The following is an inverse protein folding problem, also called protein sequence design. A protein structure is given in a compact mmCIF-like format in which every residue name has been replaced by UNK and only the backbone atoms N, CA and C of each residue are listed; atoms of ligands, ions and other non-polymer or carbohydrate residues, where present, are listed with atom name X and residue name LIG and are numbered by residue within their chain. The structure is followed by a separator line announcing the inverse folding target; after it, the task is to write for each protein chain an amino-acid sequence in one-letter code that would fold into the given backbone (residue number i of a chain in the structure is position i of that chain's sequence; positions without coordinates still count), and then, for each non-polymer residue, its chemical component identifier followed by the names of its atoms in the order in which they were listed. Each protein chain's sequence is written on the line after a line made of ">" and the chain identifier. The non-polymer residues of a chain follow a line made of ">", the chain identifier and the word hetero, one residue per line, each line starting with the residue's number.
data_IF_129267944229
#
_entry.id   IF_129267944229
#
_cell.length_a   1.000
_cell.length_b   1.000
_cell.length_c   1.000
_cell.angle_alpha   90.00
_cell.angle_beta   90.00
_cell.angle_gamma   90.00
#
_symmetry.space_group_name_H-M   'P 1'
#
loop_
_entity.id
_entity.type
_entity.pdbx_description
1 polymer ?
#
# COMPACT_ATOMS: atom_id res chain seq x y z
N UNK A 1 -11.25 1.51 -30.98
CA UNK A 1 -11.06 0.68 -29.74
C UNK A 1 -9.39 1.06 -30.10
N UNK A 2 -8.15 1.83 -29.90
CA UNK A 2 -7.29 1.42 -30.24
C UNK A 2 -6.12 0.33 -29.19
N UNK A 3 -5.79 -0.74 -29.81
CA UNK A 3 -4.92 -1.53 -29.63
C UNK A 3 -3.68 -1.08 -28.27
N UNK A 4 -4.18 -1.30 -27.51
CA UNK A 4 -3.18 -1.81 -25.63
C UNK A 4 -1.81 -2.05 -26.52
N UNK A 5 -0.80 -1.23 -26.38
CA UNK A 5 0.77 -1.87 -26.80
C UNK A 5 1.40 -2.80 -25.40
N UNK A 6 1.13 -3.64 -25.26
CA UNK A 6 1.70 -4.94 -23.99
C UNK A 6 3.12 -4.87 -24.33
N UNK A 7 3.74 -4.84 -25.52
CA UNK A 7 5.36 -5.31 -25.30
C UNK A 7 6.24 -3.81 -24.40
N UNK A 8 5.25 -3.08 -23.81
CA UNK A 8 6.29 -2.27 -23.19
C UNK A 8 5.77 -2.35 -22.07
N UNK A 9 5.24 -3.01 -21.75
CA UNK A 9 4.35 -3.61 -19.98
C UNK A 9 5.29 -4.45 -19.21
N UNK A 10 5.79 -3.99 -18.08
CA UNK A 10 6.57 -4.96 -16.70
C UNK A 10 5.18 -5.60 -16.21
N UNK A 11 5.12 -6.79 -15.69
CA UNK A 11 4.60 -7.19 -14.93
C UNK A 11 5.09 -8.17 -13.87
N UNK A 12 4.98 -7.66 -12.76
CA UNK A 12 5.54 -7.76 -11.54
C UNK A 12 4.74 -8.38 -10.36
N UNK A 13 5.03 -9.54 -9.73
CA UNK A 13 3.90 -10.15 -8.50
C UNK A 13 4.21 -9.81 -8.03
N UNK A 14 3.46 -9.62 -6.78
CA UNK A 14 3.46 -8.67 -5.76
C UNK A 14 3.07 -9.30 -3.91
N UNK A 15 3.47 -11.17 -4.43
CA UNK A 15 3.25 -12.22 -3.62
C UNK A 15 3.33 -11.98 -1.75
N UNK A 16 4.25 -10.96 -1.69
CA UNK A 16 4.58 -10.62 -0.52
C UNK A 16 3.51 -9.68 0.40
N UNK A 17 2.56 -8.82 -0.36
CA UNK A 17 2.14 -7.73 -0.06
C UNK A 17 0.81 -8.34 1.35
N UNK A 18 -0.18 -9.50 0.83
CA UNK A 18 -0.78 -9.93 2.11
C UNK A 18 0.37 -10.83 3.32
N UNK A 19 1.24 -10.97 3.19
CA UNK A 19 2.36 -11.03 4.52
C UNK A 19 2.77 -9.90 5.07
N UNK A 20 3.19 -8.74 4.28
CA UNK A 20 3.24 -7.14 5.27
C UNK A 20 1.58 -6.59 5.99
N UNK A 21 0.32 -7.38 5.28
CA UNK A 21 -0.75 -6.49 5.66
C UNK A 21 -0.90 -7.51 6.94
N UNK A 22 -0.63 -8.81 7.10
CA UNK A 22 -0.71 -9.49 7.89
C UNK A 22 0.26 -9.09 9.00
N UNK A 23 1.22 -8.48 9.25
CA UNK A 23 2.63 -7.67 9.67
C UNK A 23 1.96 -6.90 10.58
N UNK A 24 1.56 -5.73 9.81
CA UNK A 24 0.67 -4.71 10.11
C UNK A 24 -0.36 -4.93 10.88
N UNK A 25 -1.33 -5.64 10.61
CA UNK A 25 -2.29 -6.25 11.77
C UNK A 25 -1.41 -6.86 13.36
N UNK A 26 -0.75 -7.55 13.18
CA UNK A 26 0.28 -8.15 14.19
C UNK A 26 0.55 -7.01 14.92
N UNK A 27 1.13 -6.04 14.58
CA UNK A 27 1.96 -4.89 15.40
C UNK A 27 0.57 -3.46 15.64
N UNK A 28 -0.58 -3.90 15.23
CA UNK A 28 -1.67 -3.31 15.40
C UNK A 28 -1.21 -1.42 14.76
N UNK A 29 -0.72 -1.10 13.62
CA UNK A 29 -0.28 -0.36 12.93
C UNK A 29 -1.27 1.02 13.19
N UNK A 30 -2.58 0.06 12.10
CA UNK A 30 -3.89 0.93 12.18
C UNK A 30 -4.45 1.99 13.48
N UNK A 31 -4.48 0.99 14.20
CA UNK A 31 -4.82 1.48 15.84
C UNK A 31 -3.77 2.78 16.23
N UNK A 32 -2.75 2.01 16.05
CA UNK A 32 -1.61 3.01 16.93
C UNK A 32 -1.92 4.56 16.14
N UNK A 33 -1.91 4.64 14.88
CA UNK A 33 -1.71 5.55 13.92
C UNK A 33 -3.00 6.27 14.23
N UNK A 34 -4.07 5.91 14.20
CA UNK A 34 -5.21 6.27 14.24
C UNK A 34 -5.54 7.07 15.99
N UNK A 35 -4.68 6.61 16.97
CA UNK A 35 -4.66 7.28 18.45
C UNK A 35 -3.84 8.20 17.93
N UNK A 36 -2.58 8.29 17.42
CA UNK A 36 -1.64 9.19 17.81
C UNK A 36 -2.12 10.34 16.60
N UNK A 37 -2.99 10.51 15.51
CA UNK A 37 -2.75 11.37 15.08
C UNK A 37 -4.64 11.56 14.64
N UNK A 38 -5.37 12.64 15.70
CA UNK A 38 -6.47 13.34 16.25
C UNK A 38 -6.79 13.68 14.51
N UNK A 39 -7.23 13.09 13.71
CA UNK A 39 -7.37 13.61 12.26
C UNK A 39 -8.69 13.72 12.07
N UNK A 40 -9.58 15.01 11.86
CA UNK A 40 -10.85 15.30 10.80
C UNK A 40 -11.33 14.54 9.59
N UNK A 41 -10.21 13.68 9.01
CA UNK A 41 -10.39 13.17 7.59
C UNK A 41 -11.32 12.32 7.82
N UNK A 42 -12.12 12.17 7.07
CA UNK A 42 -13.22 11.29 6.69
C UNK A 42 -12.86 9.14 6.35
N UNK A 43 -11.76 9.57 5.27
CA UNK A 43 -10.81 8.28 5.74
C UNK A 43 -10.19 8.20 7.29
N UNK A 44 -9.76 7.00 7.77
CA UNK A 44 -8.85 6.92 8.89
C UNK A 44 -7.54 6.69 8.29
N UNK A 45 -6.83 7.53 9.19
CA UNK A 45 -5.15 7.35 8.84
C UNK A 45 -4.46 6.68 8.78
N UNK A 46 -4.55 5.60 10.36
CA UNK A 46 -4.15 4.23 9.75
C UNK A 46 -4.34 3.95 8.73
N UNK A 47 -5.67 3.48 8.16
CA UNK A 47 -5.77 3.04 6.96
C UNK A 47 -5.00 3.75 5.65
N UNK A 48 -5.04 5.10 5.95
CA UNK A 48 -4.30 5.54 4.86
C UNK A 48 -2.45 5.29 4.50
N UNK A 49 -1.72 5.25 5.64
CA UNK A 49 -0.73 4.74 6.50
C UNK A 49 -0.57 3.56 5.56
N UNK A 50 -1.41 2.42 6.15
CA UNK A 50 -1.30 1.16 5.68
C UNK A 50 -1.35 0.98 4.05
N UNK A 51 -2.29 1.86 3.40
CA UNK A 51 -2.31 1.79 2.10
C UNK A 51 -1.05 2.14 1.12
N UNK A 52 -0.18 3.39 1.89
CA UNK A 52 0.80 3.63 1.48
C UNK A 52 2.33 2.94 1.93
N UNK A 53 2.25 2.14 2.55
CA UNK A 53 3.08 1.49 2.82
C UNK A 53 3.18 0.00 2.31
N UNK A 54 1.86 -0.37 1.61
CA UNK A 54 1.65 -1.86 0.44
C UNK A 54 1.84 -1.11 -0.76
N UNK A 55 1.76 0.38 -0.91
CA UNK A 55 1.75 0.69 -2.10
C UNK A 55 3.36 0.90 -2.45
N UNK A 56 4.37 1.33 -1.22
CA UNK A 56 5.81 1.79 -1.49
C UNK A 56 6.15 0.08 -1.51
N UNK A 57 6.13 -0.60 -0.64
CA UNK A 57 6.51 -2.46 -0.91
C UNK A 57 6.14 -3.03 -2.27
N UNK A 58 5.20 -2.72 -3.12
CA UNK A 58 4.86 -3.31 -3.89
C UNK A 58 5.70 -2.83 -5.38
N UNK A 59 6.26 -2.29 -5.47
CA UNK A 59 7.60 -1.57 -6.22
C UNK A 59 6.99 -1.31 -7.17
N UNK A 60 5.89 -1.04 -7.32
CA UNK A 60 5.05 0.01 -8.39
C UNK A 60 5.48 1.21 -8.78
N UNK A 61 5.84 2.01 -7.82
CA UNK A 61 6.18 3.53 -7.93
C UNK A 61 7.78 2.95 -8.41
N UNK A 62 8.57 3.49 -9.18
CA UNK A 62 10.05 3.49 -9.56
C UNK A 62 10.70 3.81 -8.31
N UNK A 63 10.70 4.87 -7.51
CA UNK A 63 11.58 5.09 -6.32
C UNK A 63 11.81 4.18 -5.45
N UNK A 64 11.27 3.11 -5.55
CA UNK A 64 11.14 1.51 -4.69
C UNK A 64 11.60 0.34 -5.37
N UNK A 65 12.27 0.51 -6.26
CA UNK A 65 12.42 -0.47 -7.42
C UNK A 65 14.12 -0.30 -6.74
#
# INVERSE_FOLDING_TARGET
>A
MEKLNTEQMTFTDARHLPIVKQYAKRINLVETINRLVDSQMDLSPGLAILAMVLDTISGRTPLYR
#
